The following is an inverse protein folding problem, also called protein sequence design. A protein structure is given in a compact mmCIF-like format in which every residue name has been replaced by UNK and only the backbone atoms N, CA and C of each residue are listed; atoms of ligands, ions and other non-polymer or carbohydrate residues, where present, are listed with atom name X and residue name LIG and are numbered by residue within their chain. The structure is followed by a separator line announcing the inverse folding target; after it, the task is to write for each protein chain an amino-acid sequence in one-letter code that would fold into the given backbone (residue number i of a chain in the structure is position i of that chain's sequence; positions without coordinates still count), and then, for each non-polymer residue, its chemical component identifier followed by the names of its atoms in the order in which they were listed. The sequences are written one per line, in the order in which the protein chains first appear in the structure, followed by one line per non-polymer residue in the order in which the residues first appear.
data_IF_350199838421
#
_entry.id   IF_350199838421
#
_cell.length_a   1.000
_cell.length_b   1.000
_cell.length_c   1.000
_cell.angle_alpha   90.00
_cell.angle_beta   90.00
_cell.angle_gamma   90.00
#
_symmetry.space_group_name_H-M   'P 1'
#
loop_
_entity.id
_entity.type
_entity.pdbx_description
1 polymer ?
#
# COMPACT_ATOMS: atom_id res chain seq x y z
N UNK A 1 26.03 22.91 -27.07
CA UNK A 1 25.12 21.63 -26.71
C UNK A 1 24.04 22.25 -25.72
N UNK A 2 22.83 21.48 -26.88
CA UNK A 2 21.66 22.61 -26.62
C UNK A 2 20.79 21.31 -25.67
N UNK A 3 20.17 21.93 -24.33
CA UNK A 3 19.46 20.93 -24.08
C UNK A 3 18.07 21.09 -24.64
N UNK A 4 17.57 20.17 -24.27
CA UNK A 4 16.09 19.14 -24.64
C UNK A 4 15.32 19.18 -23.58
N UNK A 5 14.54 19.96 -23.22
CA UNK A 5 13.74 19.75 -21.62
C UNK A 5 12.49 18.61 -22.16
N UNK A 6 12.44 17.57 -21.60
CA UNK A 6 11.75 16.24 -21.58
C UNK A 6 10.78 17.59 -20.92
N UNK A 7 9.55 17.56 -21.86
CA UNK A 7 7.80 17.88 -21.31
C UNK A 7 7.18 16.46 -21.03
N UNK A 8 6.79 15.77 -20.05
CA UNK A 8 6.32 14.60 -19.43
C UNK A 8 5.61 14.49 -18.59
N UNK A 9 4.97 15.20 -17.95
CA UNK A 9 4.38 15.71 -16.57
C UNK A 9 2.56 16.25 -16.65
N UNK A 10 2.12 15.59 -17.68
CA UNK A 10 0.54 15.97 -18.15
C UNK A 10 0.09 14.84 -18.06
N UNK A 11 -0.10 13.26 -17.16
CA UNK A 11 -0.86 12.18 -17.33
C UNK A 11 -0.28 11.20 -15.92
N UNK A 12 0.45 11.45 -15.19
CA UNK A 12 0.51 10.80 -13.72
C UNK A 12 -0.63 11.46 -13.29
N UNK A 13 -1.35 10.77 -12.64
CA UNK A 13 -2.23 11.05 -11.73
C UNK A 13 -1.65 9.80 -10.28
N UNK A 14 -1.60 10.95 -9.17
CA UNK A 14 -0.99 10.18 -7.92
C UNK A 14 -2.12 9.28 -7.36
N UNK A 15 -2.06 8.00 -8.33
CA UNK A 15 -2.77 7.11 -7.49
C UNK A 15 -1.91 6.45 -6.43
N UNK A 16 -3.13 6.36 -4.97
CA UNK A 16 -2.59 5.44 -4.15
C UNK A 16 -1.79 4.14 -3.95
N UNK A 17 -1.81 3.50 -5.56
CA UNK A 17 -1.15 2.68 -5.34
C UNK A 17 -0.70 2.68 -7.23
N UNK A 18 0.54 2.12 -7.69
CA UNK A 18 0.64 1.62 -9.01
C UNK A 18 1.67 0.10 -9.08
N UNK A 19 1.15 -0.59 -9.89
CA UNK A 19 1.90 -1.79 -10.01
C UNK A 19 3.26 -1.76 -9.90
N UNK A 20 4.06 -0.71 -10.63
CA UNK A 20 5.77 -0.74 -10.72
C UNK A 20 6.15 -0.07 -9.12
N UNK A 21 5.19 -0.27 -8.28
CA UNK A 21 5.97 0.01 -6.84
C UNK A 21 6.57 -1.16 -6.59
N UNK A 22 7.57 -2.04 -6.93
CA UNK A 22 8.36 -2.63 -6.97
C UNK A 22 9.60 -2.92 -5.89
N UNK A 23 9.50 -1.57 -4.51
CA UNK A 23 10.55 -1.68 -3.37
C UNK A 23 9.64 -2.11 -3.18
N UNK A 24 10.60 -3.22 -1.73
CA UNK A 24 10.02 -3.01 -0.41
C UNK A 24 9.02 -4.74 -0.10
N UNK A 25 9.12 -5.36 -0.57
CA UNK A 25 8.52 -6.81 -0.78
C UNK A 25 6.79 -7.02 -1.26
N UNK A 26 6.73 -5.57 -1.91
CA UNK A 26 5.41 -5.21 -2.97
C UNK A 26 5.49 -6.58 -3.63
N UNK A 27 6.53 -6.92 -4.55
CA UNK A 27 6.40 -8.15 -5.61
C UNK A 27 6.59 -9.63 -5.05
N UNK A 28 6.71 -10.13 -3.74
CA UNK A 28 5.91 -11.21 -3.30
C UNK A 28 4.35 -11.37 -2.49
N UNK A 29 4.27 -10.06 -2.39
CA UNK A 29 2.34 -9.83 -2.35
C UNK A 29 1.93 -9.50 -3.44
N UNK A 30 2.03 -9.18 -4.58
CA UNK A 30 1.49 -9.44 -5.53
C UNK A 30 1.99 -11.15 -6.52
N UNK A 31 2.82 -11.77 -6.09
CA UNK A 31 3.03 -12.89 -6.58
C UNK A 31 1.97 -14.16 -5.53
N UNK A 32 2.28 -13.83 -4.72
CA UNK A 32 1.27 -14.38 -3.28
C UNK A 32 -0.24 -14.01 -4.10
N UNK A 33 -0.69 -13.01 -4.16
CA UNK A 33 -2.27 -13.00 -4.74
C UNK A 33 -2.45 -12.97 -5.82
N UNK A 34 -1.60 -12.81 -6.68
CA UNK A 34 -1.78 -13.46 -8.36
C UNK A 34 -2.31 -15.43 -8.28
N UNK A 35 -1.15 -16.07 -7.56
CA UNK A 35 -1.23 -17.39 -7.49
C UNK A 35 -2.68 -18.17 -6.49
N UNK A 36 -3.29 -16.65 -5.77
CA UNK A 36 -4.65 -17.33 -4.66
C UNK A 36 -5.60 -16.50 -6.19
N UNK A 37 -5.77 -15.94 -6.77
CA UNK A 37 -6.87 -15.01 -7.38
C UNK A 37 -7.18 -15.26 -8.80
N UNK A 38 -5.25 -15.63 -9.62
CA UNK A 38 -5.66 -16.06 -10.80
C UNK A 38 -5.36 -14.31 -12.00
N UNK A 39 -5.34 -13.36 -11.00
CA UNK A 39 -5.47 -11.74 -11.47
C UNK A 39 -4.29 -11.03 -10.49
N UNK A 40 -3.98 -9.77 -11.28
CA UNK A 40 -3.09 -8.67 -10.57
C UNK A 40 -3.85 -7.65 -9.39
N UNK A 41 -3.57 -7.26 -8.77
CA UNK A 41 -3.62 -6.54 -7.35
C UNK A 41 -4.19 -5.29 -8.07
N UNK A 42 -5.39 -4.54 -7.81
CA UNK A 42 -5.84 -3.40 -7.96
C UNK A 42 -5.74 -2.54 -6.93
N UNK A 43 -5.87 -1.33 -6.73
CA UNK A 43 -5.80 -0.46 -6.08
C UNK A 43 -6.59 -0.13 -4.69
N UNK A 44 -7.75 -0.99 -4.66
CA UNK A 44 -8.23 -1.39 -3.46
C UNK A 44 -8.17 -2.50 -2.75
N UNK A 45 -7.48 -3.67 -3.52
CA UNK A 45 -7.04 -5.24 -2.99
C UNK A 45 -5.57 -4.12 -2.30
N UNK A 46 -5.12 -3.73 -2.76
CA UNK A 46 -3.44 -3.25 -1.70
C UNK A 46 -4.27 -2.20 -0.74
N UNK A 47 -5.26 -1.71 -0.47
CA UNK A 47 -5.84 -1.22 0.16
C UNK A 47 -6.20 -1.82 1.63
N UNK A 48 -6.85 -2.77 1.13
CA UNK A 48 -7.55 -3.58 1.99
C UNK A 48 -6.52 -4.44 2.56
N UNK A 49 -5.29 -5.46 2.17
CA UNK A 49 -4.01 -5.66 2.67
C UNK A 49 -3.76 -4.74 3.66
N UNK A 50 -3.16 -3.34 3.07
CA UNK A 50 -2.37 -2.36 3.70
C UNK A 50 -3.07 -1.86 4.90
N UNK A 51 -4.76 -2.39 5.08
CA UNK A 51 -5.51 -2.04 6.01
C UNK A 51 -5.64 -3.06 7.00
N UNK A 52 -5.62 -4.18 6.45
CA UNK A 52 -5.55 -5.51 7.75
C UNK A 52 -4.12 -4.97 7.97
N UNK A 53 -3.23 -5.35 7.59
CA UNK A 53 -1.62 -5.02 8.48
C UNK A 53 -1.60 -4.10 9.28
N UNK A 54 -1.94 -2.62 9.00
CA UNK A 54 -2.17 -1.72 9.82
C UNK A 54 -2.73 -1.99 11.19
N UNK A 55 -4.09 -2.40 11.36
CA UNK A 55 -4.79 -3.10 12.27
C UNK A 55 -4.35 -4.09 12.77
N UNK A 56 -2.69 -4.78 12.31
CA UNK A 56 -2.24 -5.94 13.07
C UNK A 56 -1.38 -5.79 13.73
N UNK A 57 -0.09 -4.49 13.44
CA UNK A 57 0.44 -3.57 13.63
C UNK A 57 -0.24 -3.02 15.15
N UNK A 58 -0.82 -2.65 15.13
CA UNK A 58 -1.80 -1.79 15.85
C UNK A 58 -1.83 -2.47 16.95
N UNK A 59 -2.75 -4.10 16.93
CA UNK A 59 -2.56 -5.07 17.83
C UNK A 59 -0.93 -5.37 18.37
N UNK A 60 -0.64 -5.47 17.69
CA UNK A 60 0.94 -6.14 18.12
C UNK A 60 1.36 -5.02 19.11
N UNK A 61 1.41 -3.75 18.65
CA UNK A 61 2.25 -2.03 19.44
C UNK A 61 1.48 -2.13 20.57
N UNK A 62 0.00 -2.39 20.93
CA UNK A 62 -0.85 -1.88 22.30
C UNK A 62 -1.48 -3.16 22.84
N UNK A 63 -0.63 -4.44 22.44
CA UNK A 63 -0.81 -5.43 23.24
C UNK A 63 -2.25 -5.67 24.00
N UNK A 64 -3.32 -5.01 22.67
CA UNK A 64 -4.94 -5.30 22.69
C UNK A 64 -5.61 -5.41 21.89
N UNK A 65 -6.79 -6.04 21.97
CA UNK A 65 -7.92 -6.04 21.42
C UNK A 65 -8.94 -5.74 21.72
N UNK A 66 -9.41 -4.06 22.06
CA UNK A 66 -9.99 -3.19 22.48
C UNK A 66 -10.30 -2.14 21.46
N UNK A 67 -10.81 -2.36 20.81
CA UNK A 67 -11.38 -1.23 19.19
C UNK A 67 -10.81 0.08 19.84
N UNK A 68 -10.98 1.03 20.91
CA UNK A 68 -11.00 2.31 21.46
C UNK A 68 -9.62 2.48 21.51
N UNK A 69 -8.20 1.49 22.08
CA UNK A 69 -7.19 1.68 22.00
C UNK A 69 -6.33 1.50 20.69
N UNK A 70 -6.87 0.54 20.02
CA UNK A 70 -6.46 0.14 18.49
C UNK A 70 -7.23 1.97 17.83
N UNK A 71 -7.80 2.26 17.82
CA UNK A 71 -8.04 3.23 17.20
C UNK A 71 -7.76 4.67 17.47
N UNK A 72 -7.07 4.71 19.19
CA UNK A 72 -6.24 5.87 19.03
C UNK A 72 -4.84 5.76 19.07
N UNK A 73 -4.53 3.92 18.51
CA UNK A 73 -3.14 4.39 18.32
C UNK A 73 -2.94 4.73 17.09
N UNK A 74 -3.89 3.95 16.15
CA UNK A 74 -4.14 4.46 14.54
C UNK A 74 -4.06 6.10 14.06
N UNK A 75 -4.58 6.59 15.07
CA UNK A 75 -4.76 8.11 14.84
C UNK A 75 -3.78 9.18 16.03
N UNK A 76 -2.56 8.25 16.51
CA UNK A 76 -1.53 9.27 17.26
C UNK A 76 -0.50 9.32 16.12
N UNK A 77 -0.12 10.72 15.77
CA UNK A 77 1.00 10.93 14.92
C UNK A 77 2.25 10.59 15.10
#
# INVERSE_FOLDING_TARGET
WLPRPVSGTHGLTPTTWHWALEQWGATQLQNRFYEQFGREMLDKDYAGWLAVRSISEAVTRTQSNDPKALYSYLMSN
#
